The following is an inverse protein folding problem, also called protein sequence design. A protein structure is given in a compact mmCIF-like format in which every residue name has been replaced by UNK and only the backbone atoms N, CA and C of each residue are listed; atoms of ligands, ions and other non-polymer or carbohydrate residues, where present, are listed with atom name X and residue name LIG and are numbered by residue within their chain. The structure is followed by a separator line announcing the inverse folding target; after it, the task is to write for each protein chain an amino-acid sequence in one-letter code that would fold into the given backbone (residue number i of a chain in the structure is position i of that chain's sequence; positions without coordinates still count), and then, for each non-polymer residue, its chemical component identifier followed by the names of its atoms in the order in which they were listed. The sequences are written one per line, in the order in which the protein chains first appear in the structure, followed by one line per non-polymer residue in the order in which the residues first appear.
data_IF_927095695597
#
_entry.id   IF_927095695597
#
_cell.length_a   1.000
_cell.length_b   1.000
_cell.length_c   1.000
_cell.angle_alpha   90.00
_cell.angle_beta   90.00
_cell.angle_gamma   90.00
#
_symmetry.space_group_name_H-M   'P 1'
#
loop_
_entity.id
_entity.type
_entity.pdbx_description
1 polymer ?
#
# COMPACT_ATOMS: atom_id res chain seq x y z
N UNK A 1 2.41 -35.33 48.42
CA UNK A 1 3.93 -35.36 48.04
C UNK A 1 4.38 -34.86 46.81
N UNK A 2 4.81 -33.78 46.75
CA UNK A 2 5.59 -33.11 45.42
C UNK A 2 6.39 -33.85 44.94
N UNK A 3 5.99 -33.81 43.28
CA UNK A 3 7.21 -33.39 43.10
C UNK A 3 7.23 -32.37 41.41
N UNK A 4 8.25 -31.28 41.64
CA UNK A 4 8.46 -30.06 40.88
C UNK A 4 9.44 -30.57 40.01
N UNK A 5 8.59 -30.37 38.32
CA UNK A 5 9.59 -30.48 37.01
C UNK A 5 10.52 -29.21 37.00
N UNK A 6 12.00 -29.01 36.96
CA UNK A 6 12.45 -27.80 37.00
C UNK A 6 12.79 -27.74 35.94
N UNK A 7 12.30 -26.82 35.00
CA UNK A 7 12.84 -26.41 33.51
C UNK A 7 14.27 -25.53 33.95
N UNK A 8 15.23 -26.11 33.56
CA UNK A 8 16.87 -25.20 33.34
C UNK A 8 16.68 -24.92 31.86
N UNK A 9 16.68 -23.22 31.91
CA UNK A 9 16.68 -22.12 30.74
C UNK A 9 18.37 -21.77 30.90
N UNK A 10 19.19 -22.73 29.74
CA UNK A 10 20.50 -21.93 29.41
C UNK A 10 20.51 -20.36 28.24
N UNK A 11 20.16 -19.60 29.22
CA UNK A 11 20.40 -18.14 28.74
C UNK A 11 22.48 -18.13 27.97
N UNK A 12 22.47 -18.32 26.98
CA UNK A 12 23.67 -17.83 26.62
C UNK A 12 24.28 -16.61 25.26
N UNK A 13 23.74 -15.64 26.09
CA UNK A 13 23.83 -14.20 25.56
C UNK A 13 25.60 -14.35 24.92
N UNK A 14 25.36 -14.70 23.21
CA UNK A 14 26.89 -14.37 22.61
C UNK A 14 26.86 -12.98 21.61
N UNK A 15 27.53 -11.70 22.46
CA UNK A 15 27.97 -10.64 22.17
C UNK A 15 28.30 -11.17 20.70
N UNK A 16 27.83 -10.18 19.52
CA UNK A 16 28.08 -9.76 18.33
C UNK A 16 28.74 -8.31 18.51
N UNK A 17 29.91 -7.94 18.75
CA UNK A 17 30.36 -6.78 18.44
C UNK A 17 30.34 -6.16 16.52
N UNK A 18 29.12 -5.49 16.16
CA UNK A 18 29.39 -5.35 14.91
C UNK A 18 30.41 -3.83 14.95
N UNK A 19 30.99 -4.34 13.61
CA UNK A 19 32.23 -3.03 13.00
C UNK A 19 31.75 -2.09 13.12
N UNK A 20 32.21 -1.07 13.14
CA UNK A 20 31.61 0.22 12.64
C UNK A 20 32.67 1.07 11.59
N UNK A 21 32.14 1.04 10.22
CA UNK A 21 32.41 1.90 9.29
C UNK A 21 32.19 3.34 9.14
N UNK A 22 33.30 4.26 9.29
CA UNK A 22 32.98 5.72 8.89
C UNK A 22 33.39 5.88 7.88
N UNK A 23 32.86 7.07 7.02
CA UNK A 23 33.34 8.19 6.23
C UNK A 23 31.71 8.54 5.82
N UNK A 24 31.89 9.68 5.67
CA UNK A 24 32.15 10.92 4.53
C UNK A 24 33.15 12.44 5.04
N UNK A 25 34.04 12.19 3.99
CA UNK A 25 34.90 13.43 4.01
C UNK A 25 34.16 14.52 2.74
N UNK A 26 33.68 15.86 2.40
CA UNK A 26 33.52 16.28 0.92
C UNK A 26 32.87 17.87 1.76
N UNK A 27 33.36 18.10 2.04
CA UNK A 27 32.98 19.65 2.63
C UNK A 27 33.91 20.80 1.72
N UNK A 28 33.11 21.37 0.36
CA UNK A 28 34.01 22.34 -0.41
C UNK A 28 34.16 23.08 -0.05
N UNK A 29 35.37 23.97 0.34
CA UNK A 29 35.82 25.49 0.28
C UNK A 29 35.83 26.17 -0.61
N UNK A 30 35.37 27.15 -1.18
CA UNK A 30 35.81 28.50 -1.20
C UNK A 30 34.74 30.06 -1.30
N UNK A 31 35.37 30.56 -0.44
CA UNK A 31 34.85 31.94 -0.45
C UNK A 31 35.01 33.37 -1.64
N UNK A 32 34.01 33.49 -1.80
CA UNK A 32 34.07 35.09 -2.04
C UNK A 32 32.70 35.99 -2.58
N UNK A 33 32.74 36.90 -1.90
CA UNK A 33 33.66 38.24 -1.66
C UNK A 33 32.81 38.93 -0.77
N UNK A 34 32.96 40.01 0.21
CA UNK A 34 32.24 40.95 0.97
C UNK A 34 32.19 42.06 0.47
N UNK A 35 31.09 42.98 1.35
CA UNK A 35 31.12 44.30 1.13
C UNK A 35 29.32 45.31 0.81
N UNK A 36 28.49 45.27 1.64
CA UNK A 36 28.24 46.43 2.56
C UNK A 36 27.98 47.97 1.61
N UNK A 37 26.73 48.38 1.41
CA UNK A 37 26.39 49.31 1.92
C UNK A 37 25.18 49.82 1.54
N UNK A 38 23.82 50.37 2.22
CA UNK A 38 23.24 51.47 2.75
C UNK A 38 23.02 52.19 1.74
N UNK A 39 21.12 52.23 2.57
CA UNK A 39 20.19 53.50 2.67
C UNK A 39 19.58 54.19 1.42
N UNK A 40 18.01 54.03 1.56
CA UNK A 40 17.55 54.75 1.62
C UNK A 40 17.10 55.70 0.35
N UNK A 41 15.74 55.67 -0.21
CA UNK A 41 14.55 56.51 0.07
C UNK A 41 13.16 55.83 -0.81
N UNK A 42 12.59 56.14 -0.11
CA UNK A 42 10.57 56.50 -0.77
C UNK A 42 10.63 58.26 -0.51
N UNK A 43 9.57 59.29 -1.21
CA UNK A 43 8.23 58.72 -1.56
C UNK A 43 7.85 59.10 -2.86
N UNK A 44 6.78 58.67 -3.30
CA UNK A 44 5.34 60.07 -3.78
C UNK A 44 5.66 60.44 -5.10
N UNK A 45 4.62 60.53 -6.07
CA UNK A 45 2.94 60.63 -5.99
C UNK A 45 2.36 60.85 -7.01
N UNK A 46 0.99 60.07 -7.29
CA UNK A 46 -0.16 60.97 -8.46
C UNK A 46 0.26 60.72 -9.87
N UNK A 47 -0.68 60.45 -10.94
CA UNK A 47 -2.39 60.33 -10.27
C UNK A 47 -2.40 60.44 -12.13
N UNK A 48 -3.72 59.47 -11.93
CA UNK A 48 -5.11 59.88 -13.42
C UNK A 48 -4.63 59.36 -14.93
N UNK A 49 -4.94 58.48 -15.36
CA UNK A 49 -6.33 57.88 -16.18
C UNK A 49 -6.37 59.43 -17.29
N UNK A 50 -6.35 58.16 -18.72
CA UNK A 50 -6.67 58.57 -19.88
C UNK A 50 -7.45 57.31 -20.96
N UNK A 51 -8.63 57.22 -21.00
CA UNK A 51 -9.49 56.05 -21.92
C UNK A 51 -10.01 56.59 -23.63
N UNK A 52 -9.63 56.21 -24.27
CA UNK A 52 -10.06 56.23 -25.94
C UNK A 52 -9.74 55.17 -26.56
N UNK A 53 -10.13 54.21 -27.19
CA UNK A 53 -10.97 53.93 -28.51
C UNK A 53 -10.19 53.75 -29.54
N UNK A 54 -9.90 52.93 -30.63
CA UNK A 54 -10.92 51.85 -31.40
C UNK A 54 -10.68 51.38 -33.06
N UNK A 55 -11.08 50.20 -33.17
CA UNK A 55 -11.11 49.87 -34.88
C UNK A 55 -9.65 49.06 -35.18
N UNK A 56 -10.13 47.78 -35.71
CA UNK A 56 -9.76 46.66 -36.32
C UNK A 56 -8.59 46.70 -37.11
N UNK A 57 -7.87 45.79 -37.12
CA UNK A 57 -7.72 44.68 -38.35
C UNK A 57 -6.61 43.30 -38.33
N UNK A 58 -7.67 42.34 -38.56
CA UNK A 58 -6.77 40.83 -38.51
C UNK A 58 -6.01 40.88 -39.59
N UNK A 59 -5.43 39.83 -40.01
CA UNK A 59 -4.66 38.35 -39.37
C UNK A 59 -3.11 38.16 -39.16
N UNK A 60 -3.30 37.45 -37.92
CA UNK A 60 -1.99 36.25 -37.86
C UNK A 60 -2.02 35.55 -36.87
N UNK A 61 -2.15 34.38 -37.18
CA UNK A 61 -1.31 32.87 -36.38
C UNK A 61 -1.09 33.09 -35.30
N UNK A 62 -1.82 32.56 -34.35
CA UNK A 62 -1.22 31.56 -33.35
C UNK A 62 -1.82 30.36 -32.98
N UNK A 63 -1.38 28.89 -33.04
CA UNK A 63 -1.59 27.60 -32.70
C UNK A 63 -2.12 27.74 -31.25
N UNK A 64 -3.54 27.80 -30.41
CA UNK A 64 -3.53 27.09 -29.67
C UNK A 64 -4.52 25.70 -29.79
N UNK A 65 -3.32 24.74 -29.66
CA UNK A 65 -3.85 23.32 -29.51
C UNK A 65 -3.89 23.43 -28.13
N UNK A 66 -5.26 23.69 -27.43
CA UNK A 66 -4.97 22.96 -26.02
C UNK A 66 -5.01 21.63 -26.63
N UNK A 67 -4.43 21.22 -25.87
CA UNK A 67 -3.71 19.58 -25.72
C UNK A 67 -4.92 19.10 -24.47
N UNK A 68 -5.98 18.96 -24.76
CA UNK A 68 -6.59 17.82 -24.83
C UNK A 68 -5.76 16.92 -23.94
N UNK A 69 -5.69 16.60 -22.20
CA UNK A 69 -5.21 15.42 -21.88
C UNK A 69 -5.79 14.48 -22.13
N UNK A 70 -6.33 13.58 -22.93
CA UNK A 70 -6.80 12.46 -23.61
C UNK A 70 -5.17 11.47 -23.06
N UNK A 71 -5.34 11.47 -21.64
CA UNK A 71 -4.81 10.29 -22.11
C UNK A 71 -5.72 9.09 -21.63
N UNK A 72 -5.42 8.84 -23.30
CA UNK A 72 -5.83 7.30 -23.90
C UNK A 72 -5.39 6.33 -22.91
N UNK A 73 -6.54 6.14 -21.65
CA UNK A 73 -6.04 4.83 -21.20
C UNK A 73 -6.42 3.81 -21.89
N UNK A 74 -5.36 3.33 -23.02
CA UNK A 74 -5.58 2.12 -23.54
C UNK A 74 -6.09 1.32 -22.21
N UNK A 75 -7.72 0.45 -22.27
CA UNK A 75 -7.47 -0.42 -20.71
C UNK A 75 -6.66 -1.79 -21.76
N UNK A 76 -5.83 -1.39 -20.83
CA UNK A 76 -5.04 -2.53 -20.65
C UNK A 76 -5.71 -3.89 -19.71
N UNK A 77 -6.23 -4.18 -20.63
CA UNK A 77 -6.90 -5.60 -20.13
C UNK A 77 -5.55 -6.74 -18.79
N UNK A 78 -4.43 -6.16 -19.21
CA UNK A 78 -3.83 -7.43 -18.60
C UNK A 78 -4.35 -7.27 -16.78
N UNK A 79 -3.84 -8.08 -16.11
CA UNK A 79 -4.70 -8.66 -15.12
C UNK A 79 -3.72 -8.69 -13.38
N UNK A 80 -3.87 -8.23 -12.91
CA UNK A 80 -3.08 -8.21 -12.06
C UNK A 80 -2.74 -9.35 -10.70
N UNK A 81 -2.33 -9.73 -10.16
CA UNK A 81 -2.21 -10.50 -8.97
C UNK A 81 -1.53 -10.15 -7.70
N UNK A 82 -1.70 -10.22 -6.53
CA UNK A 82 -1.55 -9.99 -5.39
C UNK A 82 -0.88 -10.91 -4.86
N UNK A 83 0.11 -10.91 -4.03
CA UNK A 83 0.98 -11.91 -3.10
C UNK A 83 1.75 -11.59 -2.06
N UNK A 84 1.96 -12.23 -1.23
CA UNK A 84 3.20 -12.30 0.02
C UNK A 84 4.17 -13.23 -0.21
N UNK A 85 5.24 -12.79 0.44
CA UNK A 85 6.46 -13.53 0.42
C UNK A 85 7.05 -13.85 1.91
N UNK A 86 7.89 -14.67 2.29
CA UNK A 86 8.67 -14.87 3.53
C UNK A 86 10.07 -14.46 3.15
N UNK A 87 10.51 -13.99 1.80
CA UNK A 87 11.31 -13.40 2.00
C UNK A 87 11.74 -11.85 3.00
N UNK A 88 10.41 -11.22 2.27
CA UNK A 88 10.72 -9.96 3.26
C UNK A 88 10.02 -9.49 4.53
N UNK A 89 9.33 -10.58 5.08
CA UNK A 89 8.64 -10.01 6.14
C UNK A 89 7.00 -10.43 6.16
N UNK A 90 6.52 -10.87 4.53
CA UNK A 90 5.20 -10.65 3.68
C UNK A 90 4.58 -10.16 3.36
N UNK A 91 5.27 -8.90 2.99
CA UNK A 91 4.94 -7.71 2.81
C UNK A 91 3.96 -7.79 1.29
N UNK A 92 3.13 -6.76 1.18
CA UNK A 92 2.07 -6.76 0.02
C UNK A 92 2.84 -6.30 -1.43
N UNK A 93 3.21 -7.30 -2.37
CA UNK A 93 3.61 -7.41 -3.03
C UNK A 93 2.11 -7.24 -4.62
N UNK A 94 2.33 -6.53 -5.28
CA UNK A 94 1.46 -6.86 -6.76
C UNK A 94 2.44 -7.27 -8.01
N UNK A 95 2.27 -7.84 -8.98
CA UNK A 95 2.65 -7.52 -10.44
C UNK A 95 1.42 -8.04 -11.47
N UNK A 96 2.06 -7.86 -12.83
CA UNK A 96 0.92 -8.20 -13.96
C UNK A 96 1.24 -10.05 -13.84
N UNK A 97 -0.06 -10.87 -14.58
CA UNK A 97 -0.02 -11.93 -14.52
C UNK A 97 1.19 -12.53 -15.44
N UNK A 98 1.94 -11.99 -16.32
CA UNK A 98 2.88 -11.93 -17.38
C UNK A 98 4.26 -12.34 -16.22
N UNK A 99 4.34 -11.75 -15.24
CA UNK A 99 5.17 -11.40 -14.30
C UNK A 99 5.68 -10.09 -14.29
N UNK A 100 5.70 -8.69 -15.10
CA UNK A 100 5.86 -7.81 -15.26
C UNK A 100 5.37 -6.68 -14.20
N UNK A 101 5.80 -5.66 -14.17
CA UNK A 101 5.42 -4.72 -12.85
C UNK A 101 5.46 -4.73 -11.53
N UNK A 102 5.99 -6.06 -11.04
CA UNK A 102 6.17 -6.46 -9.61
C UNK A 102 6.82 -5.23 -8.45
N UNK A 103 5.93 -5.20 -7.67
CA UNK A 103 6.35 -3.62 -6.66
C UNK A 103 5.33 -4.34 -5.86
N UNK A 104 6.23 -3.50 -4.26
CA UNK A 104 5.33 -3.73 -2.87
C UNK A 104 4.63 -2.49 -2.79
N UNK A 105 3.32 -2.45 -2.57
CA UNK A 105 2.48 -1.46 -2.30
C UNK A 105 2.09 -0.95 -1.16
N UNK A 106 2.48 -2.04 -0.07
CA UNK A 106 2.12 -1.89 1.49
C UNK A 106 3.42 -2.84 2.13
N UNK A 107 4.06 -1.66 3.04
CA UNK A 107 5.65 -1.98 3.51
C UNK A 107 5.00 -3.11 5.09
N UNK A 108 4.34 -3.14 5.10
CA UNK A 108 3.48 -3.99 6.50
C UNK A 108 3.49 -5.18 6.03
N UNK A 109 3.61 -6.19 6.99
CA UNK A 109 2.78 -7.48 7.14
C UNK A 109 1.60 -8.14 7.09
N UNK A 110 0.94 -8.78 5.96
CA UNK A 110 -0.39 -8.85 5.68
C UNK A 110 -0.71 -10.18 5.14
N UNK A 111 -1.82 -10.31 5.36
CA UNK A 111 -2.36 -11.93 5.00
C UNK A 111 -3.58 -12.16 3.88
N UNK A 112 -3.36 -13.12 3.24
CA UNK A 112 -4.44 -13.42 2.10
C UNK A 112 -4.84 -12.05 1.36
N UNK A 113 -3.88 -11.78 0.06
CA UNK A 113 -4.21 -10.70 -0.55
C UNK A 113 -5.21 -10.94 -1.77
N UNK A 114 -5.95 -10.41 -2.14
CA UNK A 114 -6.90 -10.61 -3.00
C UNK A 114 -7.05 -9.63 -3.79
N UNK A 115 -6.68 -9.43 -5.53
CA UNK A 115 -7.44 -8.32 -6.21
C UNK A 115 -8.80 -8.36 -7.16
N UNK A 116 -9.41 -7.20 -6.72
CA UNK A 116 -10.76 -7.42 -6.97
C UNK A 116 -10.86 -5.74 -8.14
N UNK A 117 -10.24 -5.68 -9.01
CA UNK A 117 -11.05 -4.48 -10.21
C UNK A 117 -9.49 -3.84 -9.56
N UNK A 118 -9.82 -2.12 -9.32
CA UNK A 118 -8.64 -1.51 -8.92
C UNK A 118 -7.92 -1.35 -7.44
N UNK A 119 -8.28 -2.55 -6.88
CA UNK A 119 -8.44 -2.84 -5.64
C UNK A 119 -7.72 -3.86 -5.24
N UNK A 120 -6.93 -4.28 -4.14
CA UNK A 120 -6.41 -5.12 -3.71
C UNK A 120 -7.06 -4.92 -2.00
N UNK A 121 -7.40 -6.33 -1.82
CA UNK A 121 -8.25 -6.53 -0.32
C UNK A 121 -6.96 -7.40 0.77
N UNK A 122 -6.86 -6.78 1.99
CA UNK A 122 -6.07 -8.24 2.37
C UNK A 122 -6.57 -7.92 3.87
N UNK A 123 -6.33 -8.90 4.95
CA UNK A 123 -6.11 -9.15 6.12
C UNK A 123 -5.01 -8.41 6.72
N UNK A 124 -5.36 -7.16 7.34
CA UNK A 124 -3.92 -6.04 8.16
C UNK A 124 -3.42 -6.82 9.42
N UNK A 125 -4.45 -7.68 9.77
CA UNK A 125 -4.34 -8.11 11.03
C UNK A 125 -5.09 -9.58 11.14
N UNK A 126 -5.37 -10.39 11.44
CA UNK A 126 -6.17 -11.20 12.43
C UNK A 126 -7.92 -10.51 12.54
N UNK A 127 -8.24 -9.23 12.83
CA UNK A 127 -8.83 -8.59 13.61
C UNK A 127 -9.59 -7.25 12.48
N UNK A 128 -9.00 -7.07 11.47
CA UNK A 128 -9.16 -6.18 10.61
C UNK A 128 -8.59 -6.64 8.87
N UNK A 129 -10.25 -6.55 7.84
CA UNK A 129 -9.95 -6.27 6.65
C UNK A 129 -9.81 -4.99 6.14
N UNK A 130 -8.83 -4.96 5.35
CA UNK A 130 -8.62 -3.30 4.72
C UNK A 130 -8.09 -3.50 2.85
N UNK A 131 -8.10 -2.61 2.67
CA UNK A 131 -7.79 -2.49 0.89
C UNK A 131 -7.03 -1.17 0.75
N UNK A 132 -6.54 -1.46 -0.61
CA UNK A 132 -5.37 -0.13 -1.53
C UNK A 132 -5.71 -0.59 -2.52
N UNK A 133 -5.11 1.21 -3.55
CA UNK A 133 -5.35 0.52 -4.54
C UNK A 133 -3.99 0.00 -5.38
N UNK A 134 -3.87 0.10 -6.64
CA UNK A 134 -2.75 -1.05 -7.44
C UNK A 134 -2.00 -0.10 -7.95
N UNK A 135 -1.26 1.10 -7.38
CA UNK A 135 -0.55 2.05 -7.08
C UNK A 135 -0.66 2.50 -5.49
N UNK A 136 -0.71 1.86 -4.87
CA UNK A 136 -0.61 1.70 -3.51
C UNK A 136 -1.27 3.48 -2.11
N UNK A 137 -2.11 4.16 -3.29
CA UNK A 137 -2.72 4.61 -2.49
C UNK A 137 -4.24 4.67 -2.11
N UNK A 138 -5.43 5.56 -1.80
CA UNK A 138 -5.99 4.74 -0.65
C UNK A 138 -6.71 4.05 0.35
N UNK A 139 -5.28 3.51 0.84
CA UNK A 139 -5.37 2.56 2.21
C UNK A 139 -6.40 3.33 3.10
N UNK A 140 -7.63 2.16 3.17
CA UNK A 140 -8.45 2.45 4.11
C UNK A 140 -9.70 1.01 4.81
N UNK A 141 -9.48 1.25 5.77
CA UNK A 141 -10.54 -0.20 6.40
C UNK A 141 -11.99 -0.41 5.65
N UNK A 142 -11.47 -1.46 5.21
CA UNK A 142 -13.01 -2.48 4.80
C UNK A 142 -14.33 -2.91 6.50
N UNK A 143 -13.54 -3.78 7.02
CA UNK A 143 -14.77 -4.18 8.00
C UNK A 143 -13.63 -4.52 9.17
N UNK A 144 -14.47 -5.03 10.09
CA UNK A 144 -13.41 -6.01 11.00
C UNK A 144 -13.94 -7.72 10.44
N UNK A 145 -13.55 -8.58 11.38
CA UNK A 145 -13.40 -9.62 11.53
C UNK A 145 -14.18 -10.55 12.39
N UNK A 146 -15.08 -9.62 12.82
CA UNK A 146 -15.78 -10.32 13.90
C UNK A 146 -16.66 -11.72 13.60
N UNK A 147 -17.21 -11.97 12.44
CA UNK A 147 -17.77 -12.96 11.69
C UNK A 147 -17.42 -14.06 11.45
N UNK A 148 -15.76 -14.45 11.49
CA UNK A 148 -14.74 -15.05 11.21
C UNK A 148 -14.34 -15.91 12.12
N UNK A 149 -15.46 -16.64 12.72
CA UNK A 149 -15.25 -17.18 13.92
C UNK A 149 -14.42 -18.12 13.82
N UNK A 150 -13.91 -18.83 13.12
CA UNK A 150 -12.75 -19.81 13.00
C UNK A 150 -11.61 -19.05 12.09
N UNK A 151 -11.45 -17.68 12.45
CA UNK A 151 -10.48 -17.52 12.31
C UNK A 151 -9.13 -17.30 12.90
N UNK A 152 -7.75 -18.27 13.02
CA UNK A 152 -6.84 -18.21 14.04
C UNK A 152 -5.61 -18.21 13.28
N UNK A 153 -4.15 -18.04 14.49
CA UNK A 153 -3.20 -18.38 14.04
C UNK A 153 -3.08 -19.76 13.32
N UNK A 154 -3.93 -20.86 13.90
CA UNK A 154 -3.59 -21.72 13.58
C UNK A 154 -4.62 -22.06 12.02
N UNK A 155 -4.81 -21.47 11.69
CA UNK A 155 -5.75 -21.81 10.33
C UNK A 155 -4.51 -20.76 8.66
N UNK A 156 -4.97 -21.90 7.90
CA UNK A 156 -4.61 -21.35 6.84
C UNK A 156 -5.77 -20.77 5.99
N UNK A 157 -5.47 -19.66 5.11
CA UNK A 157 -6.26 -18.77 4.56
C UNK A 157 -6.18 -18.75 3.19
N UNK A 158 -7.53 -18.12 2.29
CA UNK A 158 -7.15 -18.26 0.97
C UNK A 158 -8.07 -17.12 -0.22
N UNK A 159 -7.72 -16.35 -0.19
CA UNK A 159 -8.72 -15.26 -0.40
C UNK A 159 -9.00 -15.27 -2.12
N UNK A 160 -9.90 -15.34 -2.70
CA UNK A 160 -10.77 -15.89 -4.54
C UNK A 160 -11.73 -14.45 -4.10
N UNK A 161 -11.63 -13.59 -6.09
CA UNK A 161 -12.35 -12.90 -6.51
C UNK A 161 -13.50 -13.53 -6.80
N UNK A 162 -14.38 -13.22 -6.74
CA UNK A 162 -15.64 -13.92 -7.31
C UNK A 162 -16.86 -13.29 -7.56
N UNK A 163 -17.24 -13.31 -8.76
CA UNK A 163 -18.54 -12.48 -9.01
C UNK A 163 -19.14 -10.95 -7.59
N UNK A 164 -17.88 -10.51 -8.20
CA UNK A 164 -18.44 -9.05 -6.84
C UNK A 164 -17.97 -9.16 -5.40
N UNK A 165 -17.43 -10.64 -5.43
CA UNK A 165 -17.47 -10.89 -3.82
C UNK A 165 -15.65 -11.38 -3.83
N UNK A 166 -15.27 -11.37 -2.30
CA UNK A 166 -13.89 -12.15 -2.13
C UNK A 166 -14.25 -13.08 -0.96
N UNK A 167 -14.11 -14.90 -1.60
CA UNK A 167 -14.16 -15.93 -1.11
C UNK A 167 -12.92 -15.95 -0.07
N UNK A 168 -13.20 -16.29 1.16
CA UNK A 168 -12.24 -16.27 2.08
C UNK A 168 -12.09 -17.87 2.60
N UNK A 169 -11.64 -18.75 2.58
CA UNK A 169 -11.83 -20.12 2.78
C UNK A 169 -10.15 -20.65 3.45
N UNK A 170 -11.37 -20.50 4.69
CA UNK A 170 -10.23 -20.86 6.16
C UNK A 170 -10.40 -22.66 6.22
N UNK A 171 -8.88 -22.89 6.08
CA UNK A 171 -8.64 -24.52 6.65
C UNK A 171 -7.69 -24.41 7.82
N UNK A 172 -8.57 -25.01 8.80
CA UNK A 172 -7.59 -25.71 9.95
C UNK A 172 -6.68 -26.21 10.03
N UNK A 173 -5.20 -26.32 10.40
CA UNK A 173 -4.19 -26.55 10.44
C UNK A 173 -4.29 -27.81 11.54
N UNK A 174 -3.38 -28.76 11.01
CA UNK A 174 -3.70 -29.85 11.85
C UNK A 174 -2.43 -30.59 12.47
N UNK A 175 -2.04 -31.17 14.14
CA UNK A 175 -0.76 -31.59 14.24
C UNK A 175 -0.43 -32.76 13.14
N UNK A 176 0.62 -33.23 12.81
CA UNK A 176 1.44 -33.97 12.35
C UNK A 176 0.92 -35.26 12.55
N UNK A 177 0.27 -36.30 11.77
CA UNK A 177 -0.43 -37.54 12.29
C UNK A 177 -1.93 -37.04 12.23
N UNK A 178 -2.61 -36.68 12.17
CA UNK A 178 -3.91 -36.56 12.22
C UNK A 178 -5.05 -37.23 11.20
N UNK A 179 -5.88 -38.10 10.83
CA UNK A 179 -6.20 -38.27 9.72
C UNK A 179 -7.74 -37.60 9.41
N UNK A 180 -8.35 -37.05 10.21
CA UNK A 180 -9.42 -36.73 10.29
C UNK A 180 -9.39 -35.37 9.12
N UNK A 181 -11.01 -35.52 8.47
CA UNK A 181 -10.99 -34.24 7.63
C UNK A 181 -11.00 -32.77 8.27
N UNK A 182 -10.53 -32.01 7.17
CA UNK A 182 -10.29 -30.82 7.56
C UNK A 182 -11.65 -29.85 7.30
N UNK A 183 -11.80 -28.87 8.52
CA UNK A 183 -12.84 -28.13 9.14
C UNK A 183 -12.50 -27.00 7.92
N UNK A 184 -13.59 -26.76 7.54
CA UNK A 184 -13.40 -25.54 6.28
C UNK A 184 -14.73 -24.70 5.94
N UNK A 185 -14.29 -23.37 6.53
CA UNK A 185 -15.14 -22.17 6.57
C UNK A 185 -14.71 -21.47 5.53
N UNK A 186 -16.18 -21.31 4.78
CA UNK A 186 -16.32 -20.34 3.89
C UNK A 186 -16.75 -19.13 4.21
N UNK A 187 -16.28 -18.02 4.45
CA UNK A 187 -17.03 -16.45 4.92
C UNK A 187 -16.79 -16.05 3.30
N UNK A 188 -17.85 -14.89 2.92
CA UNK A 188 -18.16 -14.08 1.95
C UNK A 188 -17.80 -12.23 2.23
N UNK A 189 -17.03 -11.82 1.36
CA UNK A 189 -16.90 -10.49 2.00
C UNK A 189 -17.79 -9.87 0.34
N UNK A 190 -19.17 -9.03 0.66
CA UNK A 190 -19.78 -8.18 0.07
C UNK A 190 -19.29 -6.74 -0.20
N UNK A 191 -18.34 -6.01 -1.67
CA UNK A 191 -17.88 -4.88 -1.51
C UNK A 191 -18.39 -4.30 -1.77
N UNK A 192 -19.55 -3.70 -2.15
CA UNK A 192 -20.59 -2.99 -1.95
C UNK A 192 -20.96 -2.38 -0.75
N UNK A 193 -21.26 -3.80 0.19
CA UNK A 193 -21.87 -3.60 1.51
C UNK A 193 -20.72 -3.47 2.65
N UNK A 194 -19.27 -3.79 1.91
CA UNK A 194 -18.16 -3.77 3.18
C UNK A 194 -18.81 -4.68 4.35
N UNK A 195 -19.20 -6.04 4.00
CA UNK A 195 -19.63 -6.56 5.24
C UNK A 195 -19.47 -8.20 4.74
N UNK A 196 -18.58 -8.97 5.82
CA UNK A 196 -18.38 -10.27 6.09
C UNK A 196 -19.50 -11.03 6.22
N UNK A 197 -19.45 -12.08 5.68
CA UNK A 197 -20.90 -12.98 6.07
C UNK A 197 -20.41 -14.58 5.76
N UNK A 198 -20.52 -16.00 7.12
CA UNK A 198 -20.31 -17.05 6.67
C UNK A 198 -21.22 -17.37 5.86
N UNK A 199 -20.87 -18.24 4.67
CA UNK A 199 -21.16 -18.75 3.55
C UNK A 199 -21.85 -20.79 4.56
N UNK A 200 -20.61 -21.20 4.28
CA UNK A 200 -20.30 -22.60 4.77
C UNK A 200 -19.30 -23.36 5.77
N UNK A 201 -20.00 -23.83 6.45
CA UNK A 201 -19.66 -24.98 7.22
C UNK A 201 -19.30 -26.18 6.86
N UNK A 202 -18.10 -26.77 6.59
CA UNK A 202 -18.09 -28.22 5.79
C UNK A 202 -16.93 -29.22 6.97
#
# INVERSE_FOLDING_TARGET
MKSRNLVFICLSALLVLVTGCSAPSGAVNSDNSSTSNVQSSEPSSSAQSKVLESSSSQPASSENAILENTSSKTKDNSKWVAYTTNKDSYKLHIKKEDGTEDKIIVDDTVLAPCVAGEWVYYLADLSTIERVRLDGSEKSKVCDTDSMDALSANSKIVAEYKDGYILYTLTQLKEQGENSSNFIHCYKLDLNKNKITLIKNS
#
